data_IF_856983277551
#
_entry.id   IF_856983277551
#
_cell.length_a   1.000
_cell.length_b   1.000
_cell.length_c   1.000
_cell.angle_alpha   90.00
_cell.angle_beta   90.00
_cell.angle_gamma   90.00
#
_symmetry.space_group_name_H-M   'P 1'
#
loop_
_entity.id
_entity.type
_entity.pdbx_description
1 polymer ?
#
# COMPACT_ATOMS: atom_id res chain seq x y z
N UNK A 1 -20.30 -0.96 -35.03
CA UNK A 1 -19.84 -2.03 -36.40
C UNK A 1 -19.38 -3.05 -36.08
N UNK A 2 -18.06 -3.49 -35.12
CA UNK A 2 -17.94 -4.79 -34.89
C UNK A 2 -18.46 -5.33 -34.10
N UNK A 3 -19.19 -5.27 -32.87
CA UNK A 3 -20.01 -5.98 -32.89
C UNK A 3 -20.92 -6.92 -33.14
N UNK A 4 -21.94 -6.19 -34.40
CA UNK A 4 -22.73 -6.24 -35.20
C UNK A 4 -22.09 -7.51 -35.95
N UNK A 5 -20.95 -7.33 -36.48
CA UNK A 5 -19.57 -7.79 -37.37
C UNK A 5 -19.42 -9.48 -37.03
N UNK A 6 -19.50 -9.46 -35.72
CA UNK A 6 -19.27 -11.05 -34.69
C UNK A 6 -20.54 -11.65 -34.57
N UNK A 7 -21.48 -10.97 -34.12
CA UNK A 7 -22.95 -11.37 -34.16
C UNK A 7 -23.11 -12.24 -35.74
N UNK A 8 -22.86 -12.09 -36.42
CA UNK A 8 -23.47 -12.20 -37.83
C UNK A 8 -22.41 -13.43 -38.18
N UNK A 9 -21.02 -13.48 -37.81
CA UNK A 9 -20.23 -14.34 -38.01
C UNK A 9 -19.91 -14.93 -36.53
N UNK A 10 -20.07 -16.03 -36.37
CA UNK A 10 -19.87 -17.10 -34.54
C UNK A 10 -18.75 -17.21 -34.82
N UNK A 11 -17.86 -17.35 -36.39
CA UNK A 11 -16.64 -18.03 -36.61
C UNK A 11 -15.72 -17.60 -36.02
N UNK A 12 -16.10 -16.47 -36.06
CA UNK A 12 -15.20 -15.07 -35.75
C UNK A 12 -14.75 -14.61 -33.99
N UNK A 13 -15.84 -14.99 -33.59
CA UNK A 13 -15.96 -14.85 -31.99
C UNK A 13 -14.40 -15.20 -31.39
N UNK A 14 -13.81 -16.21 -31.29
CA UNK A 14 -12.71 -16.54 -30.53
C UNK A 14 -11.90 -15.90 -30.63
N UNK A 15 -11.63 -15.29 -31.60
CA UNK A 15 -9.89 -14.55 -32.26
C UNK A 15 -10.32 -13.14 -31.83
N UNK A 16 -11.72 -12.44 -31.93
CA UNK A 16 -12.16 -11.64 -31.16
C UNK A 16 -11.96 -11.15 -29.85
N UNK A 17 -12.36 -12.43 -29.19
CA UNK A 17 -12.02 -13.11 -27.47
C UNK A 17 -10.80 -13.03 -27.13
N UNK A 18 -9.82 -14.02 -27.81
CA UNK A 18 -8.72 -13.82 -27.59
C UNK A 18 -7.84 -12.84 -27.48
N UNK A 19 -8.10 -11.61 -28.63
CA UNK A 19 -7.62 -10.33 -28.93
C UNK A 19 -7.85 -9.72 -27.52
N UNK A 20 -9.01 -9.40 -27.40
CA UNK A 20 -9.88 -8.52 -26.40
C UNK A 20 -9.30 -8.83 -25.13
N UNK A 21 -9.09 -10.21 -25.29
CA UNK A 21 -8.29 -10.81 -23.38
C UNK A 21 -7.16 -10.36 -23.79
N UNK A 22 -6.36 -10.28 -24.44
CA UNK A 22 -4.92 -9.80 -24.24
C UNK A 22 -4.72 -8.41 -23.99
N UNK A 23 -5.78 -7.62 -24.36
CA UNK A 23 -5.51 -6.11 -24.37
C UNK A 23 -5.88 -5.64 -23.40
N UNK A 24 -7.23 -6.52 -22.66
CA UNK A 24 -7.73 -5.75 -21.15
C UNK A 24 -6.78 -6.46 -20.42
N UNK A 25 -6.15 -7.91 -20.42
CA UNK A 25 -4.80 -8.15 -19.55
C UNK A 25 -3.66 -7.68 -19.62
N UNK A 26 -3.01 -7.27 -20.55
CA UNK A 26 -1.66 -6.00 -21.07
C UNK A 26 -2.59 -4.77 -20.03
N UNK A 27 -3.34 -4.14 -19.94
CA UNK A 27 -4.05 -3.13 -19.22
C UNK A 27 -3.93 -3.43 -17.82
N UNK A 28 -4.51 -4.54 -17.38
CA UNK A 28 -4.75 -5.11 -16.07
C UNK A 28 -3.39 -4.74 -15.67
N UNK A 29 -2.23 -5.89 -16.15
CA UNK A 29 -1.39 -6.03 -15.29
C UNK A 29 -0.39 -5.12 -15.15
N UNK A 30 -0.30 -4.14 -16.36
CA UNK A 30 0.33 -2.50 -15.95
C UNK A 30 -0.33 -2.36 -15.21
N UNK A 31 -1.47 -1.55 -14.57
CA UNK A 31 -2.38 -1.17 -13.61
C UNK A 31 -2.20 -2.06 -12.19
N UNK A 32 -2.04 -3.17 -12.39
CA UNK A 32 -0.86 -4.02 -11.51
C UNK A 32 0.39 -3.73 -10.86
N UNK A 33 0.97 -3.79 -11.33
CA UNK A 33 2.43 -3.30 -11.44
C UNK A 33 2.36 -1.95 -10.73
N UNK A 34 1.83 -0.90 -11.30
CA UNK A 34 2.13 0.60 -11.02
C UNK A 34 1.48 0.63 -10.01
N UNK A 35 0.81 -0.15 -9.24
CA UNK A 35 0.09 -0.12 -7.63
C UNK A 35 0.58 -0.77 -6.87
N UNK A 36 1.00 -2.19 -6.61
CA UNK A 36 1.33 -2.81 -6.08
C UNK A 36 3.04 -3.05 -5.89
N UNK A 37 3.35 -3.02 -6.78
CA UNK A 37 4.96 -3.28 -7.26
C UNK A 37 6.25 -2.02 -6.39
N UNK A 38 6.58 -2.89 -5.74
CA UNK A 38 7.84 -1.81 -4.82
C UNK A 38 9.01 -0.89 -5.65
N UNK A 39 9.44 -1.48 -6.93
CA UNK A 39 9.82 -1.36 -7.54
C UNK A 39 9.48 0.65 -8.44
N UNK A 40 8.38 0.73 -8.09
CA UNK A 40 7.55 1.88 -8.67
C UNK A 40 7.57 2.88 -7.85
N UNK A 41 8.41 4.00 -7.65
CA UNK A 41 8.51 5.47 -7.52
C UNK A 41 7.27 6.17 -7.81
N UNK A 42 6.11 6.21 -8.13
CA UNK A 42 5.05 6.87 -8.78
C UNK A 42 4.10 7.45 -7.31
N UNK A 43 3.67 6.79 -6.33
CA UNK A 43 2.92 7.54 -5.68
C UNK A 43 3.52 7.74 -4.25
N UNK A 44 4.75 8.53 -4.07
CA UNK A 44 5.33 8.83 -3.43
C UNK A 44 4.76 9.75 -2.35
N UNK A 45 4.00 10.54 -2.73
CA UNK A 45 2.93 11.89 -1.82
C UNK A 45 2.06 11.41 -1.09
N UNK A 46 1.42 9.84 -1.03
CA UNK A 46 0.85 9.56 -0.54
C UNK A 46 1.67 8.11 0.49
N UNK A 47 2.69 7.53 0.22
CA UNK A 47 3.09 6.72 0.82
C UNK A 47 5.04 7.25 0.50
N UNK A 48 5.58 7.36 1.76
CA UNK A 48 6.79 8.41 1.46
C UNK A 48 7.87 6.89 0.49
N UNK A 49 7.55 5.70 1.33
CA UNK A 49 8.50 4.53 1.41
C UNK A 49 7.72 3.33 0.75
N UNK A 50 7.52 3.46 -0.91
CA UNK A 50 6.26 2.82 -1.30
C UNK A 50 7.24 0.98 -1.75
N UNK A 51 8.59 1.59 -1.80
CA UNK A 51 9.67 0.00 -1.33
C UNK A 51 9.08 -1.05 0.05
N UNK A 52 8.78 -0.29 1.16
CA UNK A 52 8.48 -1.17 2.02
C UNK A 52 6.97 -1.39 2.73
N UNK A 53 6.69 -1.64 1.50
CA UNK A 53 4.82 -2.02 1.43
C UNK A 53 5.39 -3.86 1.51
N UNK A 54 6.00 -4.43 1.18
CA UNK A 54 6.04 -5.83 1.29
C UNK A 54 6.54 -6.59 2.53
N UNK A 55 5.28 -7.03 3.11
CA UNK A 55 5.88 -8.02 4.19
C UNK A 55 5.44 -9.57 3.94
N UNK A 56 6.70 -10.06 5.11
CA UNK A 56 6.90 -11.40 4.88
C UNK A 56 6.21 -12.65 4.38
N UNK A 57 4.69 -12.00 4.99
CA UNK A 57 3.69 -13.02 4.51
C UNK A 57 2.91 -12.66 3.22
N UNK A 58 4.11 -11.95 1.81
CA UNK A 58 3.30 -11.43 0.90
C UNK A 58 4.44 -11.77 -0.25
N UNK A 59 3.79 -12.60 -1.28
CA UNK A 59 4.62 -13.26 -2.68
C UNK A 59 4.33 -11.86 -3.40
N UNK A 60 5.73 -11.13 -3.86
CA UNK A 60 5.75 -9.95 -4.58
C UNK A 60 5.37 -10.87 -6.01
N UNK A 61 5.64 -12.12 -6.61
CA UNK A 61 5.07 -12.99 -7.87
C UNK A 61 3.89 -12.62 -7.97
N UNK A 62 3.46 -12.53 -9.58
CA UNK A 62 2.05 -12.26 -9.60
C UNK A 62 1.33 -13.77 -9.09
N UNK A 63 2.06 -15.17 -9.16
CA UNK A 63 1.92 -16.41 -9.09
C UNK A 63 3.15 -16.55 -7.87
N UNK A 64 2.70 -18.30 -7.12
CA UNK A 64 3.94 -18.31 -5.91
C UNK A 64 3.16 -20.41 -6.29
N UNK A 65 3.47 -21.24 -6.79
CA UNK A 65 3.46 -22.45 -6.67
C UNK A 65 3.54 -23.07 -4.93
N UNK A 66 4.13 -22.26 -4.49
CA UNK A 66 3.89 -22.83 -2.97
C UNK A 66 3.78 -21.74 -1.59
N UNK A 67 2.21 -21.83 -2.15
CA UNK A 67 1.01 -20.86 -1.22
C UNK A 67 1.67 -20.88 0.67
N UNK A 68 1.64 -22.40 0.69
CA UNK A 68 2.14 -22.64 1.57
C UNK A 68 3.08 -21.91 2.74
N UNK A 69 4.09 -22.12 2.16
CA UNK A 69 4.84 -20.99 2.34
C UNK A 69 4.66 -19.81 3.05
N UNK A 70 4.20 -19.34 2.47
CA UNK A 70 3.74 -17.69 2.44
C UNK A 70 2.47 -17.94 3.57
N UNK A 71 1.81 -18.10 3.49
CA UNK A 71 0.78 -18.39 4.71
C UNK A 71 1.24 -18.83 5.92
N UNK A 72 2.55 -19.48 6.23
CA UNK A 72 3.34 -20.13 7.61
C UNK A 72 3.91 -18.65 8.30
N UNK A 73 3.92 -17.58 7.31
CA UNK A 73 5.03 -16.37 7.88
C UNK A 73 3.60 -15.50 7.97
N UNK A 74 2.36 -15.87 8.39
CA UNK A 74 1.25 -14.78 8.32
C UNK A 74 1.45 -14.96 10.48
N UNK A 75 1.70 -13.45 10.83
CA UNK A 75 1.93 -12.94 11.65
C UNK A 75 4.08 -13.10 12.39
N UNK A 76 4.67 -13.33 11.64
CA UNK A 76 6.15 -13.55 11.91
C UNK A 76 6.12 -12.05 11.92
N UNK A 77 7.08 -11.58 13.16
CA UNK A 77 7.99 -10.20 12.76
C UNK A 77 8.52 -10.08 11.97
N UNK A 78 8.36 -8.64 11.25
CA UNK A 78 9.59 -8.59 9.96
C UNK A 78 11.25 -8.39 11.17
N UNK A 79 12.13 -9.01 9.68
CA UNK A 79 13.08 -9.24 10.52
C UNK A 79 14.15 -7.97 10.54
N UNK A 80 13.65 -6.72 9.53
CA UNK A 80 13.94 -5.36 10.04
C UNK A 80 14.08 -5.19 11.48
N UNK A 81 12.52 -5.21 12.22
CA UNK A 81 12.30 -4.60 13.25
C UNK A 81 13.27 -4.94 14.56
N UNK A 82 14.22 -5.92 13.91
CA UNK A 82 14.77 -6.59 15.27
C UNK A 82 16.00 -5.29 15.01
N UNK A 83 16.50 -4.99 13.28
CA UNK A 83 17.29 -3.47 13.90
C UNK A 83 16.82 -2.57 14.19
N UNK A 84 15.78 -1.88 13.97
CA UNK A 84 15.08 -0.68 13.92
C UNK A 84 14.15 -0.53 15.28
N UNK A 85 14.04 -1.56 15.88
CA UNK A 85 13.39 -1.48 17.50
C UNK A 85 13.73 -0.69 18.37
N UNK A 86 15.48 -0.24 18.37
CA UNK A 86 16.16 0.97 19.40
C UNK A 86 15.53 2.37 18.51
N UNK A 87 15.69 2.53 17.40
CA UNK A 87 15.50 3.63 16.67
C UNK A 87 13.94 4.40 16.90
N UNK A 88 12.74 3.16 16.92
CA UNK A 88 11.45 2.91 16.91
C UNK A 88 11.02 3.21 18.11
N UNK A 89 12.07 2.84 18.95
CA UNK A 89 11.27 3.10 20.38
C UNK A 89 11.95 4.63 21.06
N UNK A 90 12.84 4.63 20.39
CA UNK A 90 13.45 6.38 21.01
C UNK A 90 12.58 7.28 19.84
N UNK A 91 11.87 7.30 18.75
CA UNK A 91 10.78 8.45 18.04
C UNK A 91 9.61 8.23 19.08
N UNK A 92 9.07 6.92 19.10
CA UNK A 92 8.10 6.62 19.71
C UNK A 92 8.20 7.55 21.26
N UNK A 93 9.16 7.12 21.86
CA UNK A 93 9.12 7.83 23.28
C UNK A 93 9.29 9.94 23.30
N UNK A 94 10.31 10.05 21.85
CA UNK A 94 10.07 11.33 21.42
C UNK A 94 8.34 12.07 21.08
N UNK A 95 7.67 11.19 20.29
CA UNK A 95 6.65 11.69 19.74
C UNK A 95 5.47 11.76 21.00
N UNK A 96 5.84 10.97 21.98
CA UNK A 96 4.68 11.19 23.12
C UNK A 96 5.59 12.63 24.05
N UNK A 97 6.50 12.55 24.31
CA UNK A 97 7.31 13.67 24.47
C UNK A 97 6.62 14.85 23.92
N UNK A 98 6.49 15.27 22.73
CA UNK A 98 5.84 16.41 22.24
C UNK A 98 4.38 16.69 22.41
N UNK A 99 3.42 15.27 22.02
CA UNK A 99 1.96 15.36 22.30
C UNK A 99 1.52 15.88 24.20
N UNK A 100 2.60 15.70 24.65
CA UNK A 100 2.45 15.88 26.46
C UNK A 100 2.82 17.49 26.46
N UNK A 101 4.31 17.77 25.30
CA UNK A 101 3.88 19.03 25.42
C UNK A 101 2.76 20.20 24.84
N UNK A 102 2.59 19.29 23.76
CA UNK A 102 1.77 20.41 22.72
C UNK A 102 0.36 20.39 23.57
N UNK A 103 -0.08 18.88 24.55
CA UNK A 103 -1.00 19.36 25.92
C UNK A 103 -1.17 20.43 26.98
N UNK A 104 0.11 20.34 27.00
CA UNK A 104 0.37 21.32 28.42
C UNK A 104 0.81 22.71 27.96
N UNK A 105 1.09 22.78 26.49
CA UNK A 105 1.02 24.30 26.02
C UNK A 105 -0.46 24.69 25.40
N UNK A 106 -1.39 23.83 25.35
CA UNK A 106 -2.82 23.99 25.07
C UNK A 106 -3.40 24.70 26.25
N UNK A 107 -3.02 23.89 27.37
CA UNK A 107 -3.92 23.98 28.90
C UNK A 107 -3.51 25.38 29.31
N UNK A 108 -1.44 25.52 29.25
CA UNK A 108 -1.63 26.78 29.39
C UNK A 108 -1.70 27.75 28.83
N UNK A 109 -2.09 28.17 27.46
CA UNK A 109 -3.24 29.29 26.97
C UNK A 109 -4.56 29.00 27.39
N UNK A 110 -5.32 28.25 28.18
CA UNK A 110 -6.42 27.96 28.45
C UNK A 110 -6.80 28.73 29.42
N UNK A 111 -5.70 28.19 30.67
CA UNK A 111 -5.48 29.04 31.81
C UNK A 111 -5.01 30.38 31.88
N UNK A 112 -4.78 30.56 30.46
CA UNK A 112 -4.35 32.28 30.57
C UNK A 112 -5.29 33.18 30.27
N UNK A 113 -6.49 32.49 29.14
CA UNK A 113 -7.29 33.25 28.67
C UNK A 113 -8.38 33.67 30.14
N UNK A 114 -8.63 32.10 30.48
CA UNK A 114 -9.03 32.44 31.96
C UNK A 114 -8.45 33.18 33.26
N UNK A 115 -7.66 34.23 33.51
CA UNK A 115 -7.15 34.27 34.35
C UNK A 115 -6.59 36.09 33.43
N UNK A 116 -6.99 36.32 32.63
CA UNK A 116 -7.30 37.40 31.44
C UNK A 116 -9.30 37.70 31.28
N UNK A 117 -9.80 36.98 31.36
CA UNK A 117 -11.02 37.32 31.98
C UNK A 117 -11.59 37.97 33.02
N UNK A 118 -11.39 39.10 33.18
CA UNK A 118 -12.36 39.54 34.09
C UNK A 118 -11.69 40.79 34.13
#
# INVERSE_FOLDING_TARGET
>A
MAARFVASNPALAPLFAAVGAGMLGASWFGFHVLKNNQEVLIARGVNPTPWNNVRQDQNTKLYSPNAEFWKSRVGLPDPRSAFTATTDAVMKAEMKVQDVALKASAKVHEIKERAVGR
#
